data_IF_506392867725
#
_entry.id   IF_506392867725
#
_cell.length_a   1.000
_cell.length_b   1.000
_cell.length_c   1.000
_cell.angle_alpha   90.00
_cell.angle_beta   90.00
_cell.angle_gamma   90.00
#
_symmetry.space_group_name_H-M   'P 1'
#
loop_
_entity.id
_entity.type
_entity.pdbx_description
1 polymer ?
#
# COMPACT_ATOMS: atom_id res chain seq x y z
N UNK A 1 -5.41 -1.40 -0.07
CA UNK A 1 -4.63 -1.49 1.19
C UNK A 1 -4.83 -3.10 1.47
N UNK A 2 -5.84 -3.80 2.01
CA UNK A 2 -5.95 -5.50 2.19
C UNK A 2 -5.18 -5.90 1.24
N UNK A 3 -5.17 -5.71 0.35
CA UNK A 3 -4.47 -7.13 -0.32
C UNK A 3 -2.97 -6.78 -0.62
N UNK A 4 -2.50 -5.22 -0.37
CA UNK A 4 -1.37 -5.36 -0.02
C UNK A 4 -0.53 -6.17 0.92
N UNK A 5 -1.43 -5.48 2.45
CA UNK A 5 -1.26 -6.60 3.14
C UNK A 5 -0.56 -7.77 3.30
N UNK A 6 -2.29 -8.59 1.94
CA UNK A 6 -1.42 -10.09 2.29
C UNK A 6 -0.11 -10.17 1.20
N UNK A 7 -0.35 -9.43 0.09
CA UNK A 7 0.61 -9.48 -0.53
C UNK A 7 2.33 -9.68 0.50
N UNK A 8 2.50 -8.62 0.82
CA UNK A 8 3.70 -8.22 1.59
C UNK A 8 3.61 -8.91 2.91
N UNK A 9 2.69 -9.94 3.42
CA UNK A 9 2.77 -10.74 4.59
C UNK A 9 3.08 -12.30 4.29
N UNK A 10 2.98 -12.21 2.53
CA UNK A 10 2.99 -13.75 1.82
C UNK A 10 1.85 -14.67 1.90
N UNK A 11 0.74 -14.09 2.70
CA UNK A 11 -0.76 -14.83 2.47
C UNK A 11 -1.65 -14.50 1.20
N UNK A 12 -0.60 -14.18 0.46
CA UNK A 12 -1.08 -14.45 -0.95
C UNK A 12 -0.48 -13.96 -1.82
N UNK A 13 -0.10 -15.08 -2.51
CA UNK A 13 1.07 -14.89 -3.77
C UNK A 13 0.80 -14.29 -5.03
N UNK A 14 1.72 -13.04 -6.09
CA UNK A 14 1.41 -12.87 -7.05
C UNK A 14 1.57 -13.54 -7.49
N UNK A 15 1.54 -13.59 -9.08
CA UNK A 15 2.12 -14.29 -10.05
C UNK A 15 2.06 -13.53 -11.50
N UNK A 16 2.93 -12.21 -11.25
CA UNK A 16 2.57 -11.18 -12.32
C UNK A 16 3.72 -11.18 -13.17
N UNK A 17 3.88 -12.00 -14.28
CA UNK A 17 5.16 -11.82 -14.97
C UNK A 17 5.58 -10.00 -15.20
N UNK A 18 6.92 -10.64 -14.54
CA UNK A 18 7.75 -9.36 -14.50
C UNK A 18 7.80 -8.40 -15.82
N UNK A 19 7.76 -7.01 -15.36
CA UNK A 19 7.38 -6.45 -17.02
C UNK A 19 8.40 -6.52 -17.93
N UNK A 20 7.92 -6.90 -19.80
CA UNK A 20 8.80 -7.76 -20.04
C UNK A 20 9.82 -6.65 -20.89
N UNK A 21 9.75 -5.02 -20.59
CA UNK A 21 10.45 -4.01 -21.30
C UNK A 21 11.34 -3.92 -19.92
N UNK A 22 11.49 -3.86 -18.58
CA UNK A 22 12.02 -3.81 -17.55
C UNK A 22 12.50 -4.66 -16.59
N UNK A 23 11.70 -5.62 -16.45
CA UNK A 23 12.06 -6.78 -15.83
C UNK A 23 11.77 -6.61 -14.42
N UNK A 24 11.08 -5.45 -13.95
CA UNK A 24 10.68 -5.31 -12.50
C UNK A 24 9.32 -5.75 -12.57
N UNK A 25 9.02 -6.00 -11.16
CA UNK A 25 7.42 -6.39 -10.55
C UNK A 25 6.65 -5.45 -9.97
N UNK A 26 5.71 -5.90 -10.56
CA UNK A 26 4.34 -4.22 -10.61
C UNK A 26 4.37 -4.02 -8.77
N UNK A 27 5.31 -4.81 -7.88
CA UNK A 27 4.72 -4.18 -6.55
C UNK A 27 6.40 -5.06 -6.21
N UNK A 28 7.20 -4.27 -5.52
CA UNK A 28 8.46 -4.51 -4.95
C UNK A 28 9.24 -3.86 -3.94
N UNK A 29 9.48 -4.68 -2.18
CA UNK A 29 9.98 -4.09 -1.53
C UNK A 29 11.17 -2.91 -2.11
N UNK A 30 10.73 -1.80 -0.69
CA UNK A 30 11.39 -0.94 -1.44
C UNK A 30 13.21 -1.04 -0.87
N UNK A 31 13.96 -0.34 -1.80
CA UNK A 31 15.61 -0.88 -2.07
C UNK A 31 16.04 -0.26 -0.42
N UNK A 32 15.61 1.08 -0.08
CA UNK A 32 16.50 1.50 1.33
C UNK A 32 14.95 2.22 1.94
N UNK A 33 14.94 1.24 2.80
CA UNK A 33 13.99 1.55 4.02
C UNK A 33 14.90 2.46 5.42
N UNK A 34 15.11 3.96 4.80
CA UNK A 34 14.99 4.79 5.67
C UNK A 34 14.63 4.67 7.30
N UNK A 35 15.28 5.20 8.52
CA UNK A 35 14.61 5.33 9.75
C UNK A 35 13.40 5.70 10.01
N UNK A 36 12.71 6.50 9.03
CA UNK A 36 11.37 7.29 9.09
C UNK A 36 10.14 6.24 8.29
N UNK A 37 9.37 6.14 9.07
CA UNK A 37 8.20 5.39 8.52
C UNK A 37 7.80 3.94 8.46
N UNK A 38 8.14 2.66 7.94
CA UNK A 38 7.91 1.23 8.38
C UNK A 38 8.77 0.38 7.59
N UNK A 39 8.67 -0.27 8.23
CA UNK A 39 10.00 -1.89 7.73
C UNK A 39 9.78 -2.69 6.01
N UNK A 40 8.20 -2.51 6.06
CA UNK A 40 7.57 -3.16 4.98
C UNK A 40 7.15 -1.99 3.87
N UNK A 41 7.96 -1.22 3.60
CA UNK A 41 8.01 0.14 2.74
C UNK A 41 8.07 -0.85 1.08
N UNK A 42 7.18 -0.16 0.14
CA UNK A 42 7.33 -0.57 -1.11
C UNK A 42 8.17 0.96 -1.94
N UNK A 43 8.63 0.19 -3.21
CA UNK A 43 9.06 0.98 -4.09
C UNK A 43 8.11 1.53 -4.69
N UNK A 44 8.12 2.81 -5.27
CA UNK A 44 7.63 3.62 -5.71
C UNK A 44 7.97 3.66 -7.58
N UNK A 45 7.40 3.26 -8.41
CA UNK A 45 7.71 3.14 -9.41
C UNK A 45 6.78 4.29 -10.05
N UNK A 46 7.70 4.83 -10.75
CA UNK A 46 7.75 6.49 -11.60
C UNK A 46 7.82 5.93 -13.12
N UNK A 47 6.48 5.85 -13.47
CA UNK A 47 6.42 5.53 -15.00
C UNK A 47 5.84 7.04 -15.80
N UNK A 48 6.35 7.04 -16.58
CA UNK A 48 5.94 8.85 -17.43
C UNK A 48 4.33 8.86 -18.09
N UNK A 49 3.63 7.30 -18.21
CA UNK A 49 2.26 7.73 -18.56
C UNK A 49 1.79 6.87 -17.33
N UNK A 50 0.47 7.89 -17.16
CA UNK A 50 -0.45 7.29 -16.04
C UNK A 50 -1.23 6.18 -16.02
N UNK A 51 -0.41 5.32 -16.90
CA UNK A 51 -1.20 3.48 -16.60
C UNK A 51 -1.24 2.68 -15.31
N UNK A 52 -0.18 3.49 -14.57
CA UNK A 52 0.18 2.90 -13.28
C UNK A 52 -0.36 3.74 -11.85
N UNK A 53 -1.58 3.97 -12.49
CA UNK A 53 -2.21 5.36 -11.54
C UNK A 53 -2.90 4.34 -10.00
N UNK A 54 -3.18 3.72 -10.71
CA UNK A 54 -3.49 2.68 -9.28
C UNK A 54 -2.63 2.27 -8.14
N UNK A 55 -1.31 1.38 -9.01
CA UNK A 55 -0.62 1.07 -8.27
C UNK A 55 0.50 1.85 -7.64
N UNK A 56 0.63 3.25 -8.44
CA UNK A 56 1.53 4.29 -7.65
C UNK A 56 0.12 5.08 -6.39
N UNK A 57 -0.57 5.53 -6.46
CA UNK A 57 -1.82 5.56 -5.32
C UNK A 57 -1.69 4.35 -4.27
N UNK A 58 -2.00 3.12 -4.63
CA UNK A 58 -2.02 2.29 -3.65
C UNK A 58 -0.43 2.01 -2.82
N UNK A 59 0.42 2.23 -3.55
CA UNK A 59 2.21 2.62 -2.79
C UNK A 59 2.00 2.96 -2.09
N UNK A 60 1.79 4.70 -2.43
CA UNK A 60 1.95 5.79 -1.77
C UNK A 60 1.40 5.84 -0.74
N UNK A 61 -0.07 4.82 -0.53
CA UNK A 61 -1.01 4.68 0.91
C UNK A 61 -0.49 4.13 1.70
N UNK A 62 -0.12 3.03 1.08
CA UNK A 62 0.93 2.02 1.76
C UNK A 62 2.11 2.40 2.95
N UNK A 63 3.10 3.25 2.29
CA UNK A 63 4.37 3.85 2.73
C UNK A 63 3.56 5.15 3.33
N UNK A 64 2.77 5.57 3.51
CA UNK A 64 2.26 6.27 4.06
C UNK A 64 1.80 5.80 6.04
N UNK A 65 1.46 4.39 6.07
CA UNK A 65 0.77 3.34 7.09
C UNK A 65 1.97 3.40 8.24
N UNK A 66 1.36 3.69 9.39
CA UNK A 66 2.32 3.51 10.41
C UNK A 66 2.81 2.22 10.43
N UNK A 67 3.46 2.01 11.47
CA UNK A 67 4.74 0.80 11.49
C UNK A 67 3.69 -0.51 12.42
N UNK A 68 3.11 0.08 13.71
CA UNK A 68 1.82 -0.79 14.38
C UNK A 68 0.54 -0.83 13.16
N UNK A 69 0.27 -0.13 12.11
CA UNK A 69 -1.12 -0.92 11.64
C UNK A 69 0.06 -1.72 10.39
N UNK A 70 1.32 -1.55 9.83
CA UNK A 70 1.39 -2.34 8.69
C UNK A 70 1.99 -3.78 9.67
N UNK A 71 2.60 -4.14 10.98
CA UNK A 71 3.23 -5.26 11.53
C UNK A 71 1.73 -6.27 12.33
N UNK A 72 0.74 -5.73 11.62
CA UNK A 72 -0.51 -6.58 12.35
C UNK A 72 -0.41 -8.00 12.10
N UNK A 73 -0.64 -8.79 13.36
CA UNK A 73 -0.77 -10.47 13.26
C UNK A 73 -1.31 -11.15 12.70
N UNK A 74 -2.19 -10.30 12.30
CA UNK A 74 -3.78 -11.10 11.09
C UNK A 74 -4.05 -9.59 10.08
N UNK A 75 -5.28 -10.38 9.43
CA UNK A 75 -6.01 -9.60 8.48
C UNK A 75 -6.90 -8.79 9.13
N UNK A 76 -7.34 -9.40 10.13
CA UNK A 76 -8.26 -8.82 11.13
C UNK A 76 -7.75 -7.72 11.52
N UNK A 77 -6.98 -7.89 12.71
CA UNK A 77 -5.69 -6.85 13.71
C UNK A 77 -5.96 -5.79 12.51
N UNK A 78 -5.21 -6.22 11.03
CA UNK A 78 -4.93 -5.35 10.48
C UNK A 78 -6.04 -3.98 9.45
N UNK A 79 -6.51 -5.00 9.42
CA UNK A 79 -8.34 -4.02 9.33
C UNK A 79 -8.72 -2.69 10.00
N UNK A 80 -8.45 -3.40 11.25
CA UNK A 80 -9.28 -2.70 12.82
C UNK A 80 -8.22 -1.59 13.26
N UNK A 81 -6.58 -1.75 12.66
CA UNK A 81 -5.67 -0.19 12.92
C UNK A 81 -5.98 0.70 11.73
N UNK A 82 -5.91 -0.24 10.43
CA UNK A 82 -6.02 0.98 9.23
C UNK A 82 -7.39 1.36 9.46
N UNK A 83 -8.79 1.33 9.84
CA UNK A 83 -10.23 1.69 10.35
C UNK A 83 -9.42 2.89 11.04
N UNK A 84 -9.20 2.84 12.19
CA UNK A 84 -8.85 3.95 12.94
C UNK A 84 -7.88 4.57 12.75
N UNK A 85 -6.99 4.24 11.96
CA UNK A 85 -5.59 5.83 11.48
C UNK A 85 -6.34 6.07 10.07
N UNK A 86 -7.48 5.70 9.57
CA UNK A 86 -8.16 6.66 8.31
C UNK A 86 -9.41 7.41 8.97
N UNK A 87 -9.92 7.12 9.91
CA UNK A 87 -10.61 7.71 10.88
C UNK A 87 -10.14 9.34 11.02
N UNK A 88 -9.08 9.81 11.11
CA UNK A 88 -8.15 10.97 11.65
C UNK A 88 -8.11 11.80 10.34
N UNK A 89 -8.07 11.19 8.92
CA UNK A 89 -7.63 11.54 7.64
C UNK A 89 -8.24 12.95 7.30
N UNK A 90 -7.63 13.94 7.14
CA UNK A 90 -8.43 15.01 6.12
C UNK A 90 -9.33 15.01 4.99
N UNK A 91 -8.31 13.84 4.26
CA UNK A 91 -8.69 12.98 2.79
C UNK A 91 -10.13 12.68 2.84
N UNK A 92 -11.04 11.92 4.60
CA UNK A 92 -12.09 11.43 4.22
C UNK A 92 -13.06 11.89 3.23
N UNK A 93 -14.07 11.24 2.66
CA UNK A 93 -14.71 11.55 1.63
C UNK A 93 -16.29 11.93 2.66
N UNK A 94 -16.29 13.08 2.28
CA UNK A 94 -17.44 14.14 3.30
C UNK A 94 -18.92 13.85 2.45
N UNK A 95 -19.56 13.10 2.46
CA UNK A 95 -20.50 12.45 1.51
C UNK A 95 -21.38 13.78 2.84
N UNK A 96 -22.35 14.33 1.72
CA UNK A 96 -23.81 15.05 2.44
C UNK A 96 -24.70 14.89 1.33
N UNK A 97 -25.60 13.99 1.58
CA UNK A 97 -27.11 13.39 1.30
C UNK A 97 -27.59 14.93 0.97
N UNK A 98 -28.12 16.02 -0.04
CA UNK A 98 -28.97 16.92 -0.18
C UNK A 98 -30.10 16.19 -0.71
N UNK A 99 -31.40 16.71 -0.06
CA UNK A 99 -32.63 16.07 -0.47
C UNK A 99 -32.89 17.12 -1.02
#
# INVERSE_FOLDING_TARGET
MIQMFKLVHGLEELNPAPCSECGKMMIQPALNVNNRGHDFKLQIQHEPTRDNFFTRRATGNWNRLTQDTVSANCVNIFKNRLTKEWKNKPERYHYRFSY
#
